data_IF_236138212877
#
_entry.id   IF_236138212877
#
_cell.length_a   1.000
_cell.length_b   1.000
_cell.length_c   1.000
_cell.angle_alpha   90.00
_cell.angle_beta   90.00
_cell.angle_gamma   90.00
#
_symmetry.space_group_name_H-M   'P 1'
#
loop_
_entity.id
_entity.type
_entity.pdbx_description
1 polymer ?
#
# COMPACT_ATOMS: atom_id res chain seq x y z
N UNK A 1 -11.45 -8.85 -11.37
CA UNK A 1 -10.41 -9.16 -10.78
C UNK A 1 -10.71 -8.11 -9.34
N UNK A 2 -10.43 -8.09 -8.44
CA UNK A 2 -10.09 -7.13 -7.04
C UNK A 2 -9.26 -6.08 -7.05
N UNK A 3 -9.46 -4.78 -7.28
CA UNK A 3 -8.77 -3.86 -8.21
C UNK A 3 -8.56 -3.22 -6.08
N UNK A 4 -7.50 -2.66 -6.28
CA UNK A 4 -6.35 -2.90 -6.73
C UNK A 4 -5.84 -4.56 -6.77
N UNK A 5 -4.90 -4.96 -7.83
CA UNK A 5 -4.02 -6.20 -7.52
C UNK A 5 -2.78 -6.40 -7.30
N UNK A 6 -1.97 -7.36 -6.71
CA UNK A 6 -0.48 -7.09 -6.31
C UNK A 6 0.31 -6.76 -7.34
N UNK A 7 0.01 -6.85 -8.77
CA UNK A 7 1.11 -6.53 -10.11
C UNK A 7 0.31 -4.86 -9.76
N UNK A 8 -0.42 -4.41 -9.60
CA UNK A 8 -0.78 -2.80 -9.55
C UNK A 8 -0.08 -2.00 -8.88
N UNK A 9 -0.14 -2.98 -7.39
CA UNK A 9 0.51 -2.47 -6.05
C UNK A 9 2.07 -2.52 -6.20
N UNK A 10 2.59 -3.73 -6.96
CA UNK A 10 4.15 -3.46 -7.70
C UNK A 10 4.66 -2.21 -8.37
N UNK A 11 3.72 -2.13 -9.28
CA UNK A 11 4.07 -0.63 -10.42
C UNK A 11 3.93 0.39 -9.84
N UNK A 12 3.12 0.37 -8.52
CA UNK A 12 3.39 2.09 -8.31
C UNK A 12 4.42 1.80 -7.49
N UNK A 13 4.56 1.04 -6.75
CA UNK A 13 5.98 1.28 -5.06
C UNK A 13 7.00 1.26 -6.09
N UNK A 14 6.91 0.29 -7.56
CA UNK A 14 8.54 0.86 -8.35
C UNK A 14 8.51 1.66 -9.38
N UNK A 15 7.54 2.48 -9.09
CA UNK A 15 7.69 3.83 -10.45
C UNK A 15 8.30 3.98 -10.33
N UNK A 16 9.07 4.94 -9.13
CA UNK A 16 10.77 5.70 -9.59
C UNK A 16 11.47 5.15 -9.83
N UNK A 17 11.92 3.57 -9.74
CA UNK A 17 12.67 2.97 -10.02
C UNK A 17 13.15 2.92 -11.59
N UNK A 18 14.85 3.30 -11.97
CA UNK A 18 14.83 3.78 -13.39
C UNK A 18 15.10 2.57 -13.89
N UNK A 19 14.46 2.61 -15.30
CA UNK A 19 14.72 0.42 -16.44
C UNK A 19 16.52 0.86 -15.69
N UNK A 20 15.93 -0.84 -15.79
CA UNK A 20 17.80 -1.83 -15.65
C UNK A 20 18.30 -1.91 -14.42
N UNK A 21 17.92 -0.62 -12.87
CA UNK A 21 17.85 -0.95 -11.71
C UNK A 21 17.38 -1.91 -10.75
N UNK A 22 17.54 -2.23 -9.92
CA UNK A 22 17.11 -3.43 -9.22
C UNK A 22 15.58 -3.06 -8.32
N UNK A 23 14.09 -3.57 -8.62
CA UNK A 23 13.28 -3.12 -8.41
C UNK A 23 13.49 -3.08 -6.45
N UNK A 24 12.68 -1.95 -5.93
CA UNK A 24 12.41 -1.82 -4.23
C UNK A 24 11.85 -3.29 -3.93
N UNK A 25 10.53 -3.68 -4.52
CA UNK A 25 9.74 -4.42 -4.57
C UNK A 25 9.97 -5.58 -5.30
N UNK A 26 9.73 -6.95 -5.26
CA UNK A 26 9.46 -7.90 -6.03
C UNK A 26 9.00 -8.98 -5.82
N UNK A 27 8.44 -8.99 -4.37
CA UNK A 27 7.62 -10.37 -3.62
C UNK A 27 6.23 -9.90 -3.62
N UNK A 28 5.05 -10.53 -3.37
CA UNK A 28 3.40 -9.95 -2.52
C UNK A 28 3.82 -9.76 -1.36
N UNK A 29 4.37 -11.36 -0.57
CA UNK A 29 4.50 -11.03 0.60
C UNK A 29 4.95 -9.44 1.39
N UNK A 30 5.61 -8.76 0.73
CA UNK A 30 6.60 -7.40 0.96
C UNK A 30 5.12 -6.65 0.90
N UNK A 31 4.49 -6.84 0.05
CA UNK A 31 3.00 -5.77 0.03
C UNK A 31 2.02 -5.96 1.21
N UNK A 32 2.33 -6.94 0.81
CA UNK A 32 1.08 -7.96 2.58
C UNK A 32 1.62 -7.19 3.89
N UNK A 33 2.95 -7.63 4.12
CA UNK A 33 3.53 -6.91 5.16
C UNK A 33 3.31 -5.37 5.37
N UNK A 34 4.05 -5.12 4.91
CA UNK A 34 3.86 -3.52 4.32
C UNK A 34 2.28 -2.82 4.77
N UNK A 35 0.96 -2.97 4.27
CA UNK A 35 0.27 -2.61 4.64
C UNK A 35 -0.34 -3.26 5.56
N UNK A 36 -0.11 -4.67 6.44
CA UNK A 36 -0.60 -5.04 7.59
C UNK A 36 0.21 -4.05 8.55
N UNK A 37 1.28 -4.07 8.71
CA UNK A 37 2.04 -3.13 9.68
C UNK A 37 1.69 -2.03 9.61
N UNK A 38 0.81 -0.90 8.52
CA UNK A 38 0.39 0.12 7.94
C UNK A 38 -1.40 -0.05 8.84
N UNK A 39 -1.75 -0.79 8.42
CA UNK A 39 -3.25 -1.18 8.97
C UNK A 39 -3.08 -1.04 10.61
N UNK A 40 -1.95 -2.17 11.36
CA UNK A 40 -1.66 -1.79 12.65
C UNK A 40 -1.44 -0.67 13.23
N UNK A 41 -1.10 0.71 12.51
CA UNK A 41 -0.53 2.12 13.17
C UNK A 41 -2.06 2.58 13.29
N UNK A 42 -3.06 2.19 12.07
CA UNK A 42 -4.25 2.95 11.56
C UNK A 42 -5.35 2.53 12.97
N UNK A 43 -5.32 1.13 13.23
CA UNK A 43 -6.00 1.08 14.65
C UNK A 43 -4.99 1.40 15.66
N UNK A 44 -4.13 1.89 15.80
CA UNK A 44 -3.50 2.28 17.19
C UNK A 44 -3.82 4.12 17.09
N UNK A 45 -4.17 4.50 16.05
CA UNK A 45 -4.65 5.58 16.02
C UNK A 45 -3.72 6.74 15.26
N UNK A 46 -3.00 6.08 14.15
CA UNK A 46 -2.15 7.21 13.25
C UNK A 46 -2.68 7.65 12.45
N UNK A 47 -2.90 8.72 12.11
CA UNK A 47 -3.58 10.08 11.13
C UNK A 47 -3.14 8.81 9.90
N UNK A 48 -4.01 9.67 8.71
CA UNK A 48 -4.07 8.93 7.95
C UNK A 48 -4.40 10.25 6.88
N UNK A 49 -4.18 10.20 5.60
CA UNK A 49 -4.31 11.39 4.47
C UNK A 49 -5.61 11.21 3.87
N UNK A 50 -6.31 9.68 3.92
CA UNK A 50 -7.21 8.70 2.99
C UNK A 50 -8.82 9.59 3.82
N UNK A 51 -9.55 10.41 2.64
CA UNK A 51 -10.74 10.48 3.40
C UNK A 51 -11.65 9.43 3.08
N UNK A 52 -12.59 10.12 4.46
CA UNK A 52 -13.59 8.60 5.09
C UNK A 52 -12.86 7.38 5.58
N UNK A 53 -11.73 7.72 6.10
CA UNK A 53 -10.81 6.87 6.65
C UNK A 53 -12.03 6.19 7.90
N UNK A 54 -12.74 6.63 8.47
CA UNK A 54 -13.28 5.80 9.87
C UNK A 54 -14.21 5.23 9.15
N UNK A 55 -15.01 5.24 8.10
CA UNK A 55 -16.03 4.30 7.69
C UNK A 55 -15.47 2.92 7.06
N UNK A 56 -13.99 2.85 6.49
CA UNK A 56 -12.91 2.11 5.91
C UNK A 56 -12.28 1.03 6.93
N UNK A 57 -12.41 0.05 6.32
CA UNK A 57 -11.41 -1.05 7.24
C UNK A 57 -10.00 -0.41 6.97
N UNK A 58 -9.28 -0.66 8.14
CA UNK A 58 -8.02 -0.13 8.46
C UNK A 58 -6.84 -0.61 7.14
N UNK A 59 -7.57 -2.20 7.22
CA UNK A 59 -6.34 -2.68 6.05
C UNK A 59 -6.85 -2.10 4.38
N UNK A 60 -8.10 -1.48 4.30
CA UNK A 60 -8.38 -1.04 2.78
C UNK A 60 -7.83 0.74 2.58
N UNK A 61 -7.51 1.37 3.85
CA UNK A 61 -6.73 2.49 4.19
C UNK A 61 -5.51 2.62 3.63
N UNK A 62 -5.15 1.54 4.68
CA UNK A 62 -3.50 0.74 3.82
C UNK A 62 -3.06 0.55 2.40
N UNK A 63 -3.73 0.23 2.09
CA UNK A 63 -3.85 -0.20 0.50
C UNK A 63 -4.23 0.94 -0.23
N UNK A 64 -5.24 1.76 -0.13
CA UNK A 64 -5.73 3.17 -0.82
C UNK A 64 -4.17 3.71 -0.81
N UNK A 65 -4.04 4.17 0.41
CA UNK A 65 -2.40 5.14 1.02
C UNK A 65 -1.07 4.82 -0.28
N UNK A 66 -1.14 3.36 -0.29
CA UNK A 66 0.10 2.52 -0.50
C UNK A 66 -0.49 2.62 -2.88
N UNK A 67 -1.69 2.65 -2.75
CA UNK A 67 -1.60 2.52 -4.27
C UNK A 67 -1.73 4.11 -4.50
N UNK A 68 -1.67 5.49 -3.94
CA UNK A 68 -2.00 6.78 -4.10
C UNK A 68 -0.35 6.99 -3.84
N UNK A 69 0.44 6.45 -3.01
CA UNK A 69 1.80 6.79 -2.97
C UNK A 69 1.84 8.32 -1.54
N UNK A 70 0.94 8.13 -0.93
CA UNK A 70 0.83 9.30 0.27
C UNK A 70 0.45 8.33 1.89
#
# INVERSE_FOLDING_TARGET
MLHPSYSDLMKVVNSEVEEGEQPVVNSRYSIVMATSKRARQLIDGAPTPVRDAEDKKPLSVAIEELNTGV
#
